data_IF_485537367236
#
_entry.id   IF_485537367236
#
_cell.length_a   1.000
_cell.length_b   1.000
_cell.length_c   1.000
_cell.angle_alpha   90.00
_cell.angle_beta   90.00
_cell.angle_gamma   90.00
#
_symmetry.space_group_name_H-M   'P 1'
#
loop_
_entity.id
_entity.type
_entity.pdbx_description
1 polymer ?
#
# COMPACT_ATOMS: atom_id res chain seq x y z
N UNK A 1 -8.87 -12.05 1.24
CA UNK A 1 -10.01 -10.74 1.32
C UNK A 1 -9.71 -8.83 1.24
N UNK A 2 -8.30 -9.18 2.14
CA UNK A 2 -8.06 -7.61 2.21
C UNK A 2 -7.46 -6.76 0.48
N UNK A 3 -7.01 -7.55 -0.06
CA UNK A 3 -6.77 -7.62 -1.38
C UNK A 3 -8.15 -6.91 -2.33
N UNK A 4 -9.09 -7.99 -2.41
CA UNK A 4 -10.34 -7.19 -2.96
C UNK A 4 -10.64 -5.91 -2.90
N UNK A 5 -10.91 -5.54 -1.32
CA UNK A 5 -11.29 -4.54 -0.80
C UNK A 5 -10.50 -2.77 -1.49
N UNK A 6 -9.04 -3.26 -0.94
CA UNK A 6 -8.26 -2.29 -1.30
C UNK A 6 -8.20 -2.17 -2.99
N UNK A 7 -7.86 -3.01 -3.60
CA UNK A 7 -7.90 -3.02 -5.43
C UNK A 7 -9.40 -1.68 -5.39
N UNK A 8 -10.71 -2.12 -5.16
CA UNK A 8 -11.53 -2.02 -5.74
C UNK A 8 -11.66 -0.38 -4.95
N UNK A 9 -11.33 -0.26 -3.88
CA UNK A 9 -11.13 1.39 -3.26
C UNK A 9 -10.23 2.25 -3.86
N UNK A 10 -9.40 1.96 -4.59
CA UNK A 10 -8.40 2.75 -4.93
C UNK A 10 -8.60 2.65 -6.09
N UNK A 11 -8.85 2.11 -7.00
CA UNK A 11 -9.61 2.13 -8.73
C UNK A 11 -11.09 2.98 -8.31
N UNK A 12 -11.82 3.09 -7.64
CA UNK A 12 -12.91 3.92 -7.25
C UNK A 12 -12.69 5.52 -6.93
N UNK A 13 -11.70 5.93 -6.44
CA UNK A 13 -10.81 6.71 -5.76
C UNK A 13 -10.70 7.61 -7.40
N UNK A 14 -9.67 6.78 -8.09
CA UNK A 14 -9.10 7.18 -9.25
C UNK A 14 -10.17 7.56 -10.41
N UNK A 15 -11.42 6.72 -10.31
CA UNK A 15 -12.59 6.91 -11.50
C UNK A 15 -13.08 8.17 -10.95
N UNK A 16 -13.58 8.31 -9.89
CA UNK A 16 -14.31 9.78 -9.44
C UNK A 16 -13.24 10.83 -9.46
N UNK A 17 -11.49 10.96 -9.39
CA UNK A 17 -11.01 12.03 -9.10
C UNK A 17 -11.32 12.34 -10.80
N UNK A 18 -10.72 13.97 -10.68
CA UNK A 18 -10.70 14.60 -12.13
C UNK A 18 -9.62 14.46 -12.21
N UNK A 19 -8.81 14.20 -13.66
CA UNK A 19 -7.83 13.91 -14.42
C UNK A 19 -7.00 14.28 -14.02
N UNK A 20 -6.50 15.90 -13.59
CA UNK A 20 -5.38 16.53 -13.31
C UNK A 20 -4.74 16.17 -11.49
N UNK A 21 -5.89 15.67 -10.73
CA UNK A 21 -5.81 15.10 -9.25
C UNK A 21 -5.61 13.78 -9.20
N UNK A 22 -5.42 12.78 -10.15
CA UNK A 22 -5.60 11.57 -10.48
C UNK A 22 -4.26 10.97 -9.46
N UNK A 23 -3.34 11.46 -9.31
CA UNK A 23 -1.81 10.88 -8.67
C UNK A 23 -2.13 11.80 -7.22
N UNK A 24 -2.52 12.83 -7.05
CA UNK A 24 -3.31 13.29 -5.81
C UNK A 24 -3.84 12.26 -5.09
N UNK A 25 -4.69 11.98 -5.44
CA UNK A 25 -5.76 10.40 -4.67
C UNK A 25 -5.22 9.78 -4.55
N UNK A 26 -4.39 9.07 -5.36
CA UNK A 26 -3.80 8.13 -4.97
C UNK A 26 -2.84 8.00 -4.08
N UNK A 27 -2.05 9.04 -3.58
CA UNK A 27 -1.09 9.50 -2.77
C UNK A 27 -1.68 9.69 -1.98
N UNK A 28 -2.86 9.67 -1.39
CA UNK A 28 -3.64 10.64 -0.04
C UNK A 28 -4.19 9.19 0.06
N UNK A 29 -4.43 8.31 -0.75
CA UNK A 29 -5.42 6.86 -0.57
C UNK A 29 -4.37 5.92 0.57
N UNK A 30 -2.65 6.20 0.00
CA UNK A 30 -2.05 5.43 0.63
C UNK A 30 -1.55 6.17 1.52
N UNK A 31 -1.39 6.67 1.62
CA UNK A 31 -1.40 7.49 3.48
C UNK A 31 -2.47 7.19 4.82
N UNK A 32 -3.79 7.54 3.82
CA UNK A 32 -4.79 6.85 5.03
C UNK A 32 -4.38 5.61 5.56
N UNK A 33 -4.03 5.10 4.27
CA UNK A 33 -3.47 3.28 4.95
C UNK A 33 -2.51 2.90 5.38
N UNK A 34 -1.41 3.60 5.80
CA UNK A 34 -0.02 3.92 6.26
C UNK A 34 -0.64 4.28 8.15
N UNK A 35 -1.16 5.66 7.58
CA UNK A 35 -2.02 6.03 9.17
C UNK A 35 -2.65 4.95 10.06
N UNK A 36 -3.82 4.28 9.08
CA UNK A 36 -4.51 3.19 9.77
C UNK A 36 -3.83 2.46 9.99
N UNK A 37 -2.59 1.63 9.46
CA UNK A 37 -1.67 0.55 10.08
C UNK A 37 -0.69 1.17 11.62
N UNK A 38 -0.56 2.44 11.43
CA UNK A 38 0.04 2.30 12.77
C UNK A 38 -1.01 2.56 13.56
N UNK A 39 -1.94 3.59 13.26
CA UNK A 39 -3.42 3.41 14.70
C UNK A 39 -3.35 2.28 15.03
N UNK A 40 -3.56 0.99 14.48
CA UNK A 40 -3.79 -0.48 14.84
C UNK A 40 -2.59 -0.90 15.81
N UNK A 41 -1.62 -0.71 15.01
CA UNK A 41 -0.48 -1.27 15.93
C UNK A 41 -0.44 -0.56 17.11
N UNK A 42 -0.36 1.16 17.37
CA UNK A 42 -0.31 1.58 18.71
C UNK A 42 -1.48 0.85 19.60
N UNK A 43 -3.02 1.10 18.91
CA UNK A 43 -4.07 0.40 19.88
C UNK A 43 -3.51 -1.01 20.39
N UNK A 44 -2.85 -1.84 19.30
CA UNK A 44 -1.91 -2.57 19.56
C UNK A 44 -1.48 -3.41 20.86
N UNK A 45 -0.53 -2.03 21.38
CA UNK A 45 -0.05 -2.14 22.49
C UNK A 45 -0.76 -1.80 23.91
N UNK A 46 -1.44 -1.16 24.05
CA UNK A 46 -2.71 -0.99 24.72
C UNK A 46 -3.72 -1.43 24.91
N UNK A 47 -4.57 -2.67 24.07
CA UNK A 47 -5.20 -3.36 24.22
C UNK A 47 -4.91 -5.16 23.86
N UNK A 48 -5.61 -5.81 24.80
CA UNK A 48 -5.52 -7.28 24.37
C UNK A 48 -6.35 -7.39 22.92
N UNK A 49 -5.70 -8.36 21.67
CA UNK A 49 -6.21 -8.96 20.62
C UNK A 49 -7.42 -8.96 20.61
N UNK A 50 -8.69 -9.21 21.42
CA UNK A 50 -9.76 -9.73 21.40
C UNK A 50 -10.33 -8.37 21.30
N UNK A 51 -10.01 -7.44 22.20
CA UNK A 51 -10.86 -5.56 22.41
C UNK A 51 -10.60 -5.25 20.79
N UNK A 52 -9.58 -5.19 20.32
CA UNK A 52 -8.50 -5.22 19.38
C UNK A 52 -9.80 -5.30 18.01
N UNK A 53 -10.04 -7.34 18.01
CA UNK A 53 -10.43 -7.45 16.80
C UNK A 53 -12.23 -7.08 17.26
N UNK A 54 -12.81 -6.68 18.02
CA UNK A 54 -14.37 -6.67 18.36
C UNK A 54 -14.24 -4.90 18.07
N UNK A 55 -13.53 -4.25 18.30
CA UNK A 55 -13.48 -2.77 17.95
C UNK A 55 -13.55 -2.96 16.23
N UNK A 56 -12.33 -3.61 15.94
CA UNK A 56 -12.10 -3.08 14.13
C UNK A 56 -13.17 -3.99 13.62
N UNK A 57 -14.27 -4.79 13.90
CA UNK A 57 -15.36 -5.35 13.44
C UNK A 57 -16.38 -4.13 13.23
N UNK A 58 -16.00 -3.30 13.60
CA UNK A 58 -17.29 -2.21 13.08
C UNK A 58 -16.78 -1.39 11.61
N UNK A 59 -15.41 -1.17 11.31
CA UNK A 59 -15.05 -0.88 10.40
C UNK A 59 -15.16 -1.56 8.62
N UNK A 60 -15.36 -2.68 9.06
CA UNK A 60 -15.77 -3.25 7.61
C UNK A 60 -17.26 -3.71 7.71
N UNK A 61 -18.27 -3.45 8.54
CA UNK A 61 -19.43 -3.36 8.81
C UNK A 61 -20.28 -1.66 8.15
N UNK A 62 -19.24 -0.89 8.79
CA UNK A 62 -19.85 0.71 8.02
C UNK A 62 -19.52 0.85 6.60
N UNK A 63 -18.29 0.04 6.28
CA UNK A 63 -17.80 0.07 4.84
C UNK A 63 -18.88 -0.79 4.16
N UNK A 64 -19.54 -1.89 4.30
CA UNK A 64 -20.47 -2.52 3.68
C UNK A 64 -22.23 -1.40 3.74
N UNK A 65 -21.95 -0.56 4.65
CA UNK A 65 -23.28 0.16 4.76
C UNK A 65 -22.92 1.36 3.50
N UNK A 66 -21.35 1.71 3.51
CA UNK A 66 -21.48 2.81 2.74
C UNK A 66 -21.30 2.40 1.21
N UNK A 67 -21.27 1.36 0.91
CA UNK A 67 -21.10 0.82 -0.54
C UNK A 67 -22.74 0.58 -0.85
N UNK A 68 -23.66 -0.21 0.29
CA UNK A 68 -25.03 0.35 -0.09
C UNK A 68 -25.87 2.05 -0.51
N UNK A 69 -24.77 2.63 -0.28
CA UNK A 69 -25.13 4.64 -0.48
C UNK A 69 -24.36 4.82 -1.71
N UNK A 70 -23.38 4.02 -2.59
CA UNK A 70 -22.80 4.13 -3.27
C UNK A 70 -23.70 3.92 -4.88
N UNK A 71 -24.23 5.26 -5.37
CA UNK A 71 -24.74 4.36 -7.06
C UNK A 71 -23.84 4.11 -7.82
N UNK A 72 -24.10 3.08 -8.34
CA UNK A 72 -23.65 2.53 -9.33
C UNK A 72 -23.54 3.16 -10.27
N UNK A 73 -21.93 4.29 -10.80
CA UNK A 73 -22.14 4.71 -12.06
C UNK A 73 -21.53 4.13 -12.55
N UNK A 74 -22.30 3.75 -13.54
CA UNK A 74 -22.56 3.49 -14.77
C UNK A 74 -21.75 4.86 -15.55
N UNK A 75 -20.75 4.75 -15.63
CA UNK A 75 -20.43 5.10 -17.22
C UNK A 75 -21.33 4.71 -18.45
N UNK A 76 -22.50 5.04 -18.72
CA UNK A 76 -22.88 4.66 -20.31
C UNK A 76 -22.69 5.60 -20.83
N UNK A 77 -21.19 5.79 -21.11
CA UNK A 77 -20.36 6.27 -22.15
C UNK A 77 -20.32 4.97 -22.91
N UNK A 78 -20.78 5.60 -24.37
CA UNK A 78 -20.66 4.69 -25.68
C UNK A 78 -18.88 4.59 -25.92
N UNK A 79 -18.25 3.64 -25.24
CA UNK A 79 -16.97 3.33 -25.60
C UNK A 79 -17.07 2.21 -26.45
N UNK A 80 -17.10 2.34 -27.41
CA UNK A 80 -16.81 1.33 -28.44
C UNK A 80 -15.49 0.41 -27.66
N UNK A 81 -15.78 -1.25 -27.63
CA UNK A 81 -15.45 -2.15 -26.90
C UNK A 81 -13.89 -2.87 -27.77
N UNK A 82 -13.15 -1.69 -26.69
CA UNK A 82 -11.67 -1.13 -27.46
C UNK A 82 -11.04 -2.52 -26.51
N UNK A 83 -10.26 -3.96 -27.59
CA UNK A 83 -9.85 -4.86 -26.90
C UNK A 83 -8.81 -4.25 -26.25
N UNK A 84 -8.65 -4.82 -25.51
CA UNK A 84 -7.56 -4.94 -24.22
C UNK A 84 -6.46 -5.46 -24.84
N UNK A 85 -6.31 -6.27 -26.12
CA UNK A 85 -5.07 -7.00 -26.73
C UNK A 85 -4.88 -6.02 -28.01
N UNK A 86 -5.77 -5.01 -28.46
CA UNK A 86 -4.50 -4.36 -29.49
C UNK A 86 -3.27 -4.12 -28.83
N UNK A 87 -2.24 -3.99 -30.24
CA UNK A 87 -0.76 -4.16 -29.85
C UNK A 87 -0.40 -2.99 -29.22
N UNK A 88 -1.25 -1.51 -29.35
CA UNK A 88 -1.48 -0.25 -28.25
C UNK A 88 -0.95 -0.16 -27.42
N UNK A 89 -1.88 -1.68 -27.00
CA UNK A 89 -1.74 -1.42 -24.81
C UNK A 89 -1.22 -2.25 -24.48
N UNK A 90 -1.11 -3.38 -25.37
CA UNK A 90 -0.76 -4.73 -24.47
C UNK A 90 0.55 -4.37 -24.11
N UNK A 91 1.81 -3.44 -24.43
CA UNK A 91 2.96 -3.30 -24.41
C UNK A 91 2.98 -2.49 -22.71
N UNK A 92 2.68 -1.43 -22.72
CA UNK A 92 2.57 -0.90 -21.00
C UNK A 92 1.54 -1.70 -20.17
N UNK A 93 0.78 -2.51 -20.35
CA UNK A 93 0.18 -3.68 -19.44
C UNK A 93 0.87 -4.64 -19.36
N UNK A 94 2.19 -5.32 -20.19
CA UNK A 94 2.49 -6.50 -19.84
C UNK A 94 3.70 -5.65 -19.29
N UNK A 95 4.18 -4.77 -19.06
CA UNK A 95 5.01 -4.12 -18.10
C UNK A 95 4.54 -4.13 -16.97
N UNK A 96 3.33 -2.99 -16.67
CA UNK A 96 2.68 -3.22 -15.38
C UNK A 96 2.95 -4.33 -14.42
N UNK A 97 2.26 -5.28 -14.86
CA UNK A 97 1.63 -6.57 -14.65
C UNK A 97 3.20 -7.48 -14.16
N UNK A 98 4.45 -7.73 -15.02
CA UNK A 98 5.46 -7.95 -14.53
C UNK A 98 6.18 -6.94 -13.31
N UNK A 99 6.14 -5.55 -13.50
CA UNK A 99 6.45 -4.58 -12.31
C UNK A 99 5.77 -4.77 -11.16
N UNK A 100 4.55 -5.54 -10.81
CA UNK A 100 3.63 -5.91 -9.53
C UNK A 100 4.21 -7.22 -9.37
N UNK A 101 4.36 -7.85 -10.03
CA UNK A 101 5.05 -9.50 -9.95
C UNK A 101 6.45 -9.16 -9.37
N UNK A 102 7.28 -8.63 -9.88
CA UNK A 102 8.86 -8.27 -9.36
C UNK A 102 8.51 -7.54 -7.65
N UNK A 103 7.78 -6.93 -7.89
CA UNK A 103 7.11 -6.55 -6.72
C UNK A 103 7.17 -6.75 -5.20
N UNK A 104 5.83 -7.96 -5.34
CA UNK A 104 6.00 -9.10 -4.15
C UNK A 104 6.76 -10.01 -3.72
N UNK A 105 7.98 -9.90 -5.05
CA UNK A 105 9.10 -10.87 -4.59
C UNK A 105 10.43 -10.67 -4.13
N UNK A 106 10.79 -9.40 -4.13
CA UNK A 106 11.02 -8.54 -3.34
C UNK A 106 11.72 -8.80 -2.10
N UNK A 107 10.71 -9.38 -1.41
CA UNK A 107 11.10 -10.48 -0.10
C UNK A 107 10.61 -8.76 0.85
N UNK A 108 9.62 -7.80 0.66
CA UNK A 108 9.27 -7.05 1.58
C UNK A 108 8.09 -7.74 2.50
N UNK A 109 7.49 -8.54 1.99
CA UNK A 109 6.52 -9.27 2.62
C UNK A 109 6.99 -10.13 4.10
N UNK A 110 7.80 -10.91 3.32
CA UNK A 110 8.49 -12.21 4.45
C UNK A 110 9.67 -11.03 5.25
N UNK A 111 9.68 -10.36 5.24
CA UNK A 111 10.73 -9.26 6.29
C UNK A 111 10.03 -8.75 7.30
N UNK A 112 8.23 -8.42 6.69
CA UNK A 112 7.61 -7.87 7.85
C UNK A 112 6.82 -8.68 8.50
N UNK A 113 6.95 -10.02 8.13
CA UNK A 113 6.47 -11.06 9.12
C UNK A 113 7.11 -11.80 9.72
N UNK A 114 8.55 -11.42 9.74
CA UNK A 114 9.83 -12.15 9.92
C UNK A 114 10.50 -10.85 10.95
N UNK A 115 10.40 -9.90 11.32
CA UNK A 115 10.36 -8.37 11.40
C UNK A 115 11.57 -8.65 13.00
N UNK A 116 10.40 -9.54 13.98
CA UNK A 116 10.84 -9.56 15.57
C UNK A 116 12.37 -10.25 15.18
N UNK A 117 12.44 -11.75 14.64
CA UNK A 117 13.65 -12.10 14.59
C UNK A 117 14.59 -11.07 14.06
N UNK A 118 14.63 -10.32 13.04
CA UNK A 118 15.61 -9.38 12.63
C UNK A 118 16.23 -8.58 13.43
N UNK A 119 14.99 -8.16 14.56
CA UNK A 119 15.76 -6.59 15.54
C UNK A 119 16.55 -7.81 16.69
N UNK A 120 15.50 -9.13 16.92
CA UNK A 120 16.69 -9.42 18.35
C UNK A 120 17.85 -9.85 17.44
N UNK A 121 18.57 -10.36 16.09
CA UNK A 121 19.58 -10.93 15.31
C UNK A 121 20.65 -9.29 15.58
N UNK A 122 20.22 -8.16 15.80
CA UNK A 122 20.66 -6.94 15.61
C UNK A 122 20.78 -6.85 17.03
N UNK A 123 20.27 -7.55 17.84
CA UNK A 123 20.46 -7.36 19.80
C UNK A 123 19.76 -6.34 20.60
N UNK A 124 18.40 -6.11 19.75
CA UNK A 124 17.27 -5.37 19.97
C UNK A 124 16.11 -6.25 20.89
N UNK A 125 15.85 -6.25 21.92
CA UNK A 125 15.09 -7.26 22.07
C UNK A 125 13.81 -6.81 22.44
N UNK A 126 13.09 -6.03 21.47
CA UNK A 126 11.87 -5.55 21.51
C UNK A 126 10.86 -6.05 20.91
N UNK A 127 9.68 -5.87 22.27
CA UNK A 127 8.12 -6.48 22.06
C UNK A 127 7.52 -6.09 20.69
N UNK A 128 7.24 -7.84 20.51
CA UNK A 128 6.38 -7.59 19.18
C UNK A 128 5.58 -6.19 18.42
N UNK A 129 4.58 -6.02 19.49
CA UNK A 129 3.99 -4.73 19.01
C UNK A 129 4.56 -3.37 19.22
N UNK A 130 6.04 -3.11 19.86
CA UNK A 130 6.64 -2.26 19.47
C UNK A 130 7.25 -2.25 18.35
N UNK A 131 7.92 -3.69 17.71
CA UNK A 131 8.70 -3.42 16.48
C UNK A 131 7.65 -3.18 15.31
N UNK A 132 6.43 -3.34 15.80
CA UNK A 132 5.57 -3.06 14.65
C UNK A 132 5.18 -1.54 14.49
N UNK A 133 5.08 -0.83 15.94
CA UNK A 133 5.04 0.68 15.74
C UNK A 133 6.24 1.40 15.16
N UNK A 134 6.87 0.65 15.35
CA UNK A 134 8.48 1.72 14.79
C UNK A 134 8.37 0.97 13.38
N UNK A 135 8.43 -0.08 12.94
CA UNK A 135 7.71 0.25 11.06
C UNK A 135 6.89 1.08 10.88
N UNK A 136 5.56 0.77 11.54
CA UNK A 136 4.21 1.79 11.15
C UNK A 136 4.92 3.21 10.99
N UNK A 137 5.54 3.30 11.98
CA UNK A 137 6.12 4.81 12.02
C UNK A 137 6.75 5.56 10.71
N UNK A 138 7.87 4.63 10.51
CA UNK A 138 8.52 4.67 9.30
C UNK A 138 7.96 5.01 8.25
N UNK A 139 6.98 3.83 8.15
CA UNK A 139 6.43 3.38 6.78
C UNK A 139 5.36 4.87 6.45
N UNK A 140 4.85 5.39 7.28
CA UNK A 140 4.07 6.64 7.28
C UNK A 140 5.04 7.66 7.04
N UNK A 141 6.51 7.76 7.26
CA UNK A 141 7.31 9.13 7.41
C UNK A 141 8.01 8.87 5.82
N UNK A 142 8.02 7.27 5.12
CA UNK A 142 8.25 6.83 4.06
C UNK A 142 6.91 7.62 2.92
N UNK A 143 5.87 7.20 3.19
CA UNK A 143 4.79 7.35 2.28
C UNK A 143 4.34 8.78 2.07
N UNK A 144 4.73 9.99 3.17
CA UNK A 144 4.49 11.23 3.21
C UNK A 144 5.64 11.65 2.31
N UNK A 145 6.78 11.50 2.51
CA UNK A 145 8.39 11.78 1.79
C UNK A 145 8.29 11.25 0.50
N UNK A 146 7.65 10.41 0.25
CA UNK A 146 7.48 9.84 -1.42
C UNK A 146 6.72 10.54 -2.05
N UNK A 147 5.56 11.12 -1.50
CA UNK A 147 5.00 11.59 -2.51
C UNK A 147 5.16 12.96 -2.74
N UNK A 148 5.92 13.72 -2.15
CA UNK A 148 6.52 14.58 -2.39
C UNK A 148 7.77 14.79 -3.46
N UNK A 149 8.39 13.62 -3.34
CA UNK A 149 9.22 13.28 -4.20
C UNK A 149 8.49 12.75 -5.79
N UNK A 150 8.00 12.07 -5.67
CA UNK A 150 6.94 11.90 -7.32
C UNK A 150 6.48 13.14 -7.46
N UNK A 151 5.72 14.13 -7.20
CA UNK A 151 5.83 15.36 -7.56
C UNK A 151 6.85 16.35 -7.75
N UNK A 152 7.71 16.15 -7.51
CA UNK A 152 9.21 16.84 -7.72
C UNK A 152 10.17 16.42 -8.63
N UNK A 153 10.39 15.03 -8.92
CA UNK A 153 11.31 14.07 -9.58
C UNK A 153 10.64 13.47 -10.80
N UNK A 154 9.23 12.91 -10.48
CA UNK A 154 8.12 12.41 -11.43
C UNK A 154 8.97 10.81 -10.70
N UNK A 155 7.88 10.46 -12.03
CA UNK A 155 7.22 8.72 -11.52
C UNK A 155 8.32 7.74 -11.42
N UNK A 156 9.01 7.56 -12.83
CA UNK A 156 10.08 7.00 -13.02
C UNK A 156 11.03 7.46 -12.39
N UNK A 157 11.73 8.19 -12.03
CA UNK A 157 13.09 8.53 -11.16
C UNK A 157 12.58 8.07 -9.66
N UNK A 158 11.55 8.20 -9.01
CA UNK A 158 11.33 7.86 -7.85
C UNK A 158 11.03 6.28 -7.98
N UNK A 159 10.69 5.53 -8.43
CA UNK A 159 10.83 4.03 -8.60
C UNK A 159 12.31 3.38 -8.63
N UNK A 160 13.26 4.16 -9.80
CA UNK A 160 14.42 3.78 -9.71
C UNK A 160 15.35 3.68 -8.14
N UNK A 161 15.14 5.39 -7.70
CA UNK A 161 15.99 5.29 -6.49
C UNK A 161 15.56 4.12 -5.17
N UNK A 162 13.39 3.48 -5.29
CA UNK A 162 13.22 3.22 -4.17
C UNK A 162 14.00 1.38 -4.78
N UNK A 163 13.61 1.07 -6.06
CA UNK A 163 14.66 -0.48 -6.19
C UNK A 163 16.11 -0.52 -6.08
N UNK A 164 16.88 0.88 -6.62
CA UNK A 164 18.29 0.36 -5.56
C UNK A 164 18.29 0.49 -4.22
N UNK A 165 17.17 1.36 -3.49
CA UNK A 165 17.11 1.46 -1.94
C UNK A 165 17.11 0.22 -1.36
N UNK A 166 16.37 -0.54 -1.47
CA UNK A 166 15.52 -1.75 -1.61
C UNK A 166 16.49 -2.62 -1.79
N UNK A 167 17.61 -2.77 -2.91
CA UNK A 167 18.63 -3.61 -3.46
C UNK A 167 19.60 -3.53 -2.01
N UNK A 168 20.18 -2.32 -2.44
CA UNK A 168 21.30 -1.78 -1.30
C UNK A 168 21.34 -2.69 -0.07
N UNK A 169 19.87 -2.42 0.94
CA UNK A 169 19.40 -2.71 2.20
C UNK A 169 19.27 -4.30 1.85
N UNK A 170 19.07 -4.84 1.15
CA UNK A 170 18.92 -6.37 1.42
C UNK A 170 20.12 -6.97 1.12
N UNK A 171 21.52 -6.17 0.21
CA UNK A 171 22.82 -6.93 0.57
C UNK A 171 23.23 -6.32 2.07
N UNK A 172 22.89 -5.34 2.54
CA UNK A 172 23.36 -5.09 3.76
C UNK A 172 22.98 -6.01 4.99
N UNK A 173 21.73 -6.95 4.84
CA UNK A 173 20.85 -7.36 5.47
C UNK A 173 21.99 -8.95 5.50
N UNK A 174 22.31 -9.12 4.02
CA UNK A 174 22.96 -10.57 3.52
C UNK A 174 24.15 -10.75 4.10
N UNK A 175 24.75 -9.57 4.49
CA UNK A 175 26.08 -9.25 4.54
C UNK A 175 26.70 -9.18 6.21
N UNK A 176 25.36 -9.32 6.77
CA UNK A 176 25.88 -9.19 8.22
C UNK A 176 25.03 -10.74 9.12
#
# INVERSE_FOLDING_TARGET
MMGILAAVCSMYIVELAPIKWRGAFGAFHQLFVTIGNLYIYLLGISFNWRTLTFACLLVPIVQLILICTVPDHRFDDVSEKESIFQKKFLGPLVHSIIFVFCQQFSGINAILTNLQTFFEHVGLTINENECACVVGSVHVFVTCFSSFFINKLGRKTTWIISSCGLTIALLAIWLK
#
